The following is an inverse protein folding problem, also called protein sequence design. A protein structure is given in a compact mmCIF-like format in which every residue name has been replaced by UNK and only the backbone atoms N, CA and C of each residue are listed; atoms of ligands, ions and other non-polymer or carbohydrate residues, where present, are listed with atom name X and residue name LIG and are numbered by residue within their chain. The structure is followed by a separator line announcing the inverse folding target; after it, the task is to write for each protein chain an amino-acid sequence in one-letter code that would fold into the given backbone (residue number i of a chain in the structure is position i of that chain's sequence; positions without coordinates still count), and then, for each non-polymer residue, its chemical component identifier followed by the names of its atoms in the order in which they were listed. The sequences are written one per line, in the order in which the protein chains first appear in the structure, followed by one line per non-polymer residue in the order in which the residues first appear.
data_IF_304646378904
#
_entry.id   IF_304646378904
#
_cell.length_a   1.000
_cell.length_b   1.000
_cell.length_c   1.000
_cell.angle_alpha   90.00
_cell.angle_beta   90.00
_cell.angle_gamma   90.00
#
_symmetry.space_group_name_H-M   'P 1'
#
loop_
_entity.id
_entity.type
_entity.pdbx_description
1 polymer ?
#
# COMPACT_ATOMS: atom_id res chain seq x y z
N UNK A 1 23.26 -8.70 -15.03
CA UNK A 1 22.62 -7.67 -14.40
C UNK A 1 23.16 -7.27 -13.71
N UNK A 2 22.77 -5.80 -13.67
CA UNK A 2 23.25 -4.42 -12.93
C UNK A 2 23.07 -4.85 -12.00
N UNK A 3 24.01 -3.89 -10.66
CA UNK A 3 24.20 -3.82 -9.43
C UNK A 3 22.34 -3.53 -8.44
N UNK A 4 22.24 -2.29 -9.12
CA UNK A 4 21.00 -1.51 -8.40
C UNK A 4 19.63 -2.03 -9.09
N UNK A 5 19.89 -2.61 -10.41
CA UNK A 5 18.17 -3.71 -11.36
C UNK A 5 18.11 -4.80 -9.92
N UNK A 6 19.61 -4.99 -9.64
CA UNK A 6 19.26 -6.92 -8.94
C UNK A 6 18.86 -6.63 -7.32
N UNK A 7 19.41 -5.14 -6.83
CA UNK A 7 18.46 -4.72 -5.30
C UNK A 7 17.59 -4.65 -5.65
N UNK A 8 17.17 -3.96 -6.05
CA UNK A 8 15.48 -3.47 -6.65
C UNK A 8 14.62 -4.80 -6.80
N UNK A 9 15.19 -5.98 -7.88
CA UNK A 9 14.31 -7.16 -8.00
C UNK A 9 14.79 -7.87 -7.09
N UNK A 10 15.17 -8.00 -5.97
CA UNK A 10 15.17 -8.49 -4.74
C UNK A 10 14.42 -7.86 -3.54
N UNK A 11 14.43 -6.70 -3.69
CA UNK A 11 14.12 -6.05 -2.30
C UNK A 11 11.72 -6.14 -2.99
N UNK A 12 11.73 -5.67 -4.61
CA UNK A 12 10.77 -5.80 -4.57
C UNK A 12 9.64 -7.67 -4.48
N UNK A 13 11.17 -8.15 -4.75
CA UNK A 13 10.20 -10.01 -4.44
C UNK A 13 10.26 -9.90 -3.09
N UNK A 14 10.76 -9.51 -1.94
CA UNK A 14 10.69 -9.26 -0.44
C UNK A 14 9.11 -9.23 -0.38
N UNK A 15 9.26 -7.66 -0.81
CA UNK A 15 7.59 -7.08 -0.74
C UNK A 15 6.77 -7.88 -0.69
N UNK A 16 6.76 -8.62 -2.55
CA UNK A 16 5.59 -9.40 -2.95
C UNK A 16 5.16 -10.29 -2.34
N UNK A 17 6.00 -11.01 -1.21
CA UNK A 17 5.94 -11.99 -0.64
C UNK A 17 5.23 -11.56 0.53
N UNK A 18 5.57 -10.36 1.25
CA UNK A 18 5.01 -9.47 2.61
C UNK A 18 3.47 -9.57 1.77
N UNK A 19 3.09 -8.73 0.75
CA UNK A 19 1.92 -8.52 -0.02
C UNK A 19 1.30 -9.86 -0.10
N UNK A 20 1.73 -11.12 -0.57
CA UNK A 20 1.37 -12.41 -0.51
C UNK A 20 0.62 -12.66 0.66
N UNK A 21 1.09 -13.03 1.73
CA UNK A 21 0.88 -13.31 3.29
C UNK A 21 -0.33 -11.93 3.90
N UNK A 22 0.12 -10.88 3.34
CA UNK A 22 -1.66 -9.79 3.24
C UNK A 22 -2.61 -10.29 2.85
N UNK A 23 -2.50 -10.89 1.44
CA UNK A 23 -3.78 -11.16 0.75
C UNK A 23 -4.09 -12.21 1.63
N UNK A 24 -3.58 -13.28 2.11
CA UNK A 24 -4.21 -15.18 2.57
C UNK A 24 -4.86 -14.42 3.94
N UNK A 25 -4.24 -13.47 4.36
CA UNK A 25 -4.41 -12.74 5.94
C UNK A 25 -6.27 -12.24 6.13
N UNK A 26 -6.20 -11.36 5.16
CA UNK A 26 -7.53 -10.78 4.42
C UNK A 26 -8.34 -11.46 3.75
N UNK A 27 -7.92 -12.53 3.11
CA UNK A 27 -9.25 -13.38 2.97
C UNK A 27 -9.38 -14.24 4.03
N UNK A 28 -9.04 -14.88 4.94
CA UNK A 28 -9.07 -15.49 6.19
C UNK A 28 -9.93 -14.71 6.82
N UNK A 29 -10.04 -13.53 7.35
CA UNK A 29 -10.20 -12.70 7.79
C UNK A 29 -11.99 -12.19 7.29
N UNK A 30 -12.17 -12.08 6.13
CA UNK A 30 -13.28 -12.31 5.25
C UNK A 30 -14.37 -13.70 5.57
N UNK A 31 -13.63 -14.64 5.54
CA UNK A 31 -14.05 -16.05 5.35
C UNK A 31 -13.84 -16.77 6.46
N UNK A 32 -12.75 -17.08 6.99
CA UNK A 32 -12.71 -18.20 8.18
C UNK A 32 -12.72 -17.54 9.61
N UNK A 33 -12.06 -16.27 9.65
CA UNK A 33 -12.13 -15.45 11.40
C UNK A 33 -13.03 -16.04 11.82
N UNK A 34 -13.19 -16.12 13.06
CA UNK A 34 -13.75 -16.32 14.54
C UNK A 34 -14.05 -14.78 14.60
N UNK A 35 -14.88 -14.31 15.21
CA UNK A 35 -15.76 -12.95 15.97
C UNK A 35 -14.00 -12.65 17.36
N UNK A 36 -13.86 -13.25 17.74
CA UNK A 36 -12.66 -13.20 18.80
C UNK A 36 -11.12 -12.86 18.15
N UNK A 37 -11.23 -13.00 17.04
CA UNK A 37 -9.54 -13.06 15.96
C UNK A 37 -9.68 -11.67 15.75
N UNK A 38 -10.62 -10.07 15.52
CA UNK A 38 -10.36 -9.71 14.92
C UNK A 38 -9.55 -8.29 15.22
N UNK A 39 -9.29 -8.32 16.65
CA UNK A 39 -8.33 -7.71 17.56
C UNK A 39 -6.29 -7.93 16.72
N UNK A 40 -6.34 -9.39 16.75
CA UNK A 40 -5.06 -9.79 17.00
C UNK A 40 -4.58 -10.20 15.10
N UNK A 41 -5.71 -10.16 14.45
CA UNK A 41 -5.56 -10.32 12.68
C UNK A 41 -5.53 -8.85 12.52
N UNK A 42 -5.87 -7.90 13.09
CA UNK A 42 -6.05 -6.43 12.43
C UNK A 42 -4.66 -6.11 13.01
N UNK A 43 -4.10 -6.28 14.31
CA UNK A 43 -2.82 -5.66 14.48
C UNK A 43 -1.65 -6.73 13.62
N UNK A 44 -1.54 -7.88 13.45
CA UNK A 44 -0.60 -8.58 12.78
C UNK A 44 -1.22 -7.65 10.67
N UNK A 45 -1.54 -7.51 10.51
CA UNK A 45 -2.25 -7.04 9.34
C UNK A 45 -1.66 -5.52 9.35
N UNK A 46 -2.06 -4.88 10.59
CA UNK A 46 -1.35 -3.66 10.38
C UNK A 46 0.38 -3.65 10.55
N UNK A 47 1.30 -4.56 11.07
CA UNK A 47 2.25 -4.98 11.12
C UNK A 47 3.34 -5.38 9.72
N UNK A 48 2.62 -6.22 9.30
CA UNK A 48 3.20 -6.39 7.99
C UNK A 48 2.98 -5.34 7.33
N UNK A 49 2.26 -4.54 6.77
CA UNK A 49 1.72 -3.21 6.44
C UNK A 49 2.84 -1.99 6.47
N UNK A 50 3.28 -2.11 7.65
CA UNK A 50 4.41 -1.16 8.35
C UNK A 50 5.85 -1.89 7.98
N UNK A 51 5.53 -3.35 8.21
CA UNK A 51 7.08 -3.66 6.99
C UNK A 51 6.99 -3.46 5.91
N UNK A 52 6.12 -4.07 5.38
CA UNK A 52 6.38 -3.60 3.56
C UNK A 52 6.68 -2.14 3.34
N UNK A 53 5.62 -1.07 3.96
CA UNK A 53 6.19 0.71 3.63
C UNK A 53 7.46 0.53 4.28
N UNK A 54 7.95 0.34 5.21
CA UNK A 54 9.18 0.92 5.92
C UNK A 54 10.57 -0.02 4.21
N UNK A 55 10.25 -1.06 3.75
CA UNK A 55 10.70 -1.75 2.46
C UNK A 55 10.87 -0.76 1.34
N UNK A 56 9.71 -0.38 1.42
CA UNK A 56 9.32 0.58 0.24
C UNK A 56 10.05 2.06 0.60
N UNK A 57 9.84 2.81 1.21
CA UNK A 57 10.97 4.03 2.01
C UNK A 57 12.36 4.06 2.67
N UNK A 58 12.78 2.80 2.12
CA UNK A 58 14.09 3.22 3.04
C UNK A 58 15.11 3.73 1.72
N UNK A 59 16.10 4.70 3.09
CA UNK A 59 16.39 6.39 2.59
C UNK A 59 17.10 5.92 0.84
N UNK A 60 17.82 4.69 0.75
CA UNK A 60 18.72 4.13 -0.29
C UNK A 60 17.56 4.30 -1.83
N UNK A 61 16.01 4.15 -1.54
CA UNK A 61 15.27 3.60 -2.63
C UNK A 61 16.09 4.62 -3.69
N UNK A 62 15.87 5.92 -3.41
CA UNK A 62 15.77 6.99 -5.04
C UNK A 62 17.09 6.84 -5.59
N UNK A 63 18.33 6.61 -4.91
CA UNK A 63 19.68 5.94 -5.62
C UNK A 63 19.56 4.93 -6.45
N UNK A 64 19.38 3.78 -5.61
CA UNK A 64 19.18 2.31 -6.74
C UNK A 64 17.66 2.41 -7.58
N UNK A 65 17.12 3.17 -7.45
CA UNK A 65 15.60 3.47 -8.85
C UNK A 65 16.78 4.43 -9.89
N UNK A 66 17.81 5.28 -9.40
CA UNK A 66 18.28 6.21 -10.48
C UNK A 66 19.38 5.52 -11.18
N UNK A 67 19.71 4.77 -10.36
CA UNK A 67 21.36 3.40 -10.48
C UNK A 67 20.84 2.87 -11.46
N UNK A 68 19.58 2.06 -11.51
CA UNK A 68 19.69 1.26 -12.11
C UNK A 68 18.69 1.53 -13.59
N UNK A 69 18.29 2.90 -13.88
CA UNK A 69 17.99 3.57 -14.64
C UNK A 69 19.00 3.85 -15.34
N UNK A 70 20.19 4.17 -14.86
CA UNK A 70 21.68 4.64 -15.53
C UNK A 70 22.18 3.25 -16.62
N UNK A 71 21.95 2.62 -15.57
CA UNK A 71 22.46 0.80 -16.41
C UNK A 71 21.42 0.56 -17.45
N UNK A 72 20.39 0.85 -17.40
CA UNK A 72 19.59 0.57 -18.51
C UNK A 72 20.61 0.85 -20.14
N UNK A 73 21.27 1.99 -20.39
CA UNK A 73 22.20 2.15 -21.53
C UNK A 73 23.19 0.76 -22.20
N UNK A 74 23.37 -0.38 -21.36
CA UNK A 74 24.14 -1.33 -21.63
C UNK A 74 23.68 -2.64 -22.28
N UNK A 75 22.33 -2.74 -22.13
CA UNK A 75 21.48 -3.28 -22.54
C UNK A 75 21.34 -3.86 -23.71
N UNK A 76 20.62 -4.82 -23.90
CA UNK A 76 19.91 -5.13 -25.15
C UNK A 76 19.03 -4.76 -25.36
N UNK A 77 17.97 -4.14 -26.36
CA UNK A 77 17.07 -3.49 -26.91
C UNK A 77 15.77 -3.93 -25.99
N UNK A 78 15.40 -5.44 -25.83
CA UNK A 78 14.12 -6.23 -25.24
C UNK A 78 14.45 -6.15 -24.14
N UNK A 79 15.68 -6.43 -23.45
CA UNK A 79 15.82 -6.47 -21.80
C UNK A 79 15.60 -4.69 -21.29
N UNK A 80 16.21 -4.16 -22.02
CA UNK A 80 16.15 -2.82 -21.38
C UNK A 80 14.91 -1.93 -21.50
N UNK A 81 13.87 -2.37 -22.62
CA UNK A 81 12.40 -2.14 -22.54
C UNK A 81 11.56 -2.66 -21.24
N UNK A 82 11.94 -3.99 -21.32
CA UNK A 82 11.42 -4.80 -19.80
C UNK A 82 11.98 -4.14 -18.56
N UNK A 83 13.10 -3.63 -18.09
CA UNK A 83 13.53 -2.99 -16.92
C UNK A 83 13.24 -2.21 -16.99
N UNK A 84 13.01 -0.79 -18.29
CA UNK A 84 12.55 0.53 -18.14
C UNK A 84 10.90 0.55 -17.48
N UNK A 85 10.14 -0.23 -18.28
CA UNK A 85 8.80 -0.76 -16.89
C UNK A 85 8.71 -1.02 -16.39
N UNK A 86 9.74 -1.71 -15.67
CA UNK A 86 9.85 -2.25 -14.11
C UNK A 86 10.16 -1.10 -13.30
N UNK A 87 11.17 -0.85 -13.48
CA UNK A 87 11.84 0.46 -12.78
C UNK A 87 11.06 1.59 -12.90
N UNK A 88 9.86 2.13 -13.73
CA UNK A 88 9.10 3.20 -13.63
C UNK A 88 7.83 2.67 -12.82
N UNK A 89 7.59 1.41 -13.05
CA UNK A 89 6.58 0.95 -11.56
C UNK A 89 7.04 1.10 -10.44
N UNK A 90 8.02 0.36 -9.94
CA UNK A 90 8.96 0.57 -8.95
C UNK A 90 8.92 1.94 -8.08
N UNK A 91 9.23 2.62 -9.25
CA UNK A 91 9.53 4.24 -8.61
C UNK A 91 7.91 4.61 -8.59
N UNK A 92 6.74 4.71 -9.07
CA UNK A 92 5.47 5.05 -9.08
C UNK A 92 5.05 4.24 -7.39
N UNK A 93 5.01 3.02 -7.33
CA UNK A 93 4.85 2.29 -6.25
C UNK A 93 5.97 3.04 -4.82
N UNK A 94 7.36 3.51 -5.12
CA UNK A 94 7.93 4.35 -3.84
C UNK A 94 7.61 5.58 -4.26
N UNK A 95 6.93 6.04 -4.80
CA UNK A 95 6.56 7.67 -4.79
C UNK A 95 5.40 7.70 -4.19
N UNK A 96 3.92 7.28 -4.39
CA UNK A 96 3.10 6.39 -3.50
C UNK A 96 3.13 6.30 -2.27
N UNK A 97 4.23 5.26 -1.76
CA UNK A 97 4.38 5.31 -0.30
C UNK A 97 5.66 6.13 0.46
N UNK A 98 6.36 7.00 -0.48
CA UNK A 98 6.56 7.51 0.30
C UNK A 98 6.26 9.56 0.75
N UNK A 99 5.16 9.38 -0.15
CA UNK A 99 4.07 10.66 0.72
C UNK A 99 3.53 10.18 1.75
N UNK A 100 3.20 8.99 2.32
CA UNK A 100 2.36 9.02 3.35
C UNK A 100 3.47 8.14 4.62
N UNK A 101 2.93 9.33 5.66
CA UNK A 101 3.55 8.75 6.69
C UNK A 101 3.24 7.59 7.49
N UNK A 102 4.10 6.23 8.26
CA UNK A 102 3.97 5.06 8.50
C UNK A 102 2.92 5.10 9.31
N UNK A 103 2.64 6.17 10.67
CA UNK A 103 1.56 6.33 11.51
C UNK A 103 0.04 6.44 10.92
N UNK A 104 -0.15 6.79 9.85
CA UNK A 104 -1.18 6.84 9.12
C UNK A 104 -1.14 5.76 8.06
N UNK A 105 -0.59 4.94 7.57
CA UNK A 105 -0.86 3.47 6.92
C UNK A 105 -0.89 2.48 8.66
N UNK A 106 -0.39 2.55 9.12
CA UNK A 106 -1.39 1.79 10.26
C UNK A 106 -2.37 1.80 11.01
N UNK A 107 -3.01 3.36 11.13
CA UNK A 107 -4.29 4.21 11.67
C UNK A 107 -5.42 3.29 10.48
N UNK A 108 -4.92 3.90 9.69
CA UNK A 108 -6.05 3.36 8.03
C UNK A 108 -6.02 1.75 8.19
N UNK A 109 -5.54 0.86 8.22
CA UNK A 109 -5.60 -0.36 8.66
C UNK A 109 -6.52 -0.74 9.42
N UNK A 110 -6.00 -0.33 10.98
CA UNK A 110 -6.40 -0.78 12.16
C UNK A 110 -7.99 -0.03 12.03
N UNK A 111 -8.37 0.85 11.55
CA UNK A 111 -9.82 1.82 11.41
C UNK A 111 -10.60 0.77 10.01
N UNK A 112 -9.77 0.49 9.44
CA UNK A 112 -10.71 -0.28 8.51
C UNK A 112 -11.03 -1.63 8.65
N UNK A 113 -9.95 -2.65 9.44
CA UNK A 113 -10.21 -3.75 9.95
C UNK A 113 -11.71 -3.61 11.21
N UNK A 114 -11.76 -2.66 11.98
CA UNK A 114 -12.61 -2.06 13.10
C UNK A 114 -13.87 -2.09 12.39
N UNK A 115 -14.04 -1.31 11.43
CA UNK A 115 -15.04 -0.78 10.75
C UNK A 115 -15.48 -1.79 9.81
N UNK A 116 -15.16 -2.73 8.86
CA UNK A 116 -15.14 -3.54 8.12
C UNK A 116 -16.39 -4.64 9.12
N UNK A 117 -15.55 -5.02 10.24
CA UNK A 117 -15.98 -6.18 11.56
C UNK A 117 -17.33 -5.50 11.88
N UNK A 118 -17.17 -4.60 12.57
CA UNK A 118 -18.63 -4.13 13.13
C UNK A 118 -20.04 -3.99 11.86
N UNK A 119 -19.56 -3.41 10.91
CA UNK A 119 -20.36 -3.13 9.64
C UNK A 119 -21.18 -4.84 9.61
N UNK A 120 -20.42 -6.01 9.83
CA UNK A 120 -21.41 -7.59 9.32
C UNK A 120 -22.47 -7.65 10.03
N UNK A 121 -22.07 -6.77 11.68
CA UNK A 121 -23.63 -7.47 12.58
C UNK A 121 -24.21 -6.02 12.15
N UNK A 122 -24.06 -4.32 12.43
CA UNK A 122 -24.45 -3.16 12.14
C UNK A 122 -25.50 -3.55 10.55
N UNK A 123 -24.78 -4.02 9.56
CA UNK A 123 -25.72 -3.87 7.96
C UNK A 123 -26.99 -4.96 8.66
N UNK A 124 -27.37 -6.12 9.42
CA UNK A 124 -28.24 -7.06 9.58
C UNK A 124 -29.08 -6.72 10.23
N UNK A 125 -28.74 -5.96 11.23
CA UNK A 125 -29.59 -5.02 12.61
C UNK A 125 -29.86 -3.70 12.02
N UNK A 126 -29.42 -2.93 10.65
CA UNK A 126 -29.99 -1.84 10.41
C UNK A 126 -29.43 -0.63 11.09
N UNK A 127 -28.33 -0.72 11.48
CA UNK A 127 -27.78 0.35 12.56
C UNK A 127 -26.91 0.95 11.95
N UNK A 128 -27.48 2.03 11.42
CA UNK A 128 -26.91 3.17 10.35
C UNK A 128 -26.07 4.45 11.28
N UNK A 129 -26.10 4.46 12.62
CA UNK A 129 -25.87 5.64 13.46
C UNK A 129 -24.38 4.93 13.90
N UNK A 130 -24.38 3.60 14.50
CA UNK A 130 -23.32 2.50 15.06
C UNK A 130 -21.94 2.87 13.51
N UNK A 131 -22.81 2.33 12.42
CA UNK A 131 -21.81 2.04 11.10
C UNK A 131 -21.04 3.23 10.62
N UNK A 132 -22.09 4.62 11.05
CA UNK A 132 -21.70 6.03 10.82
C UNK A 132 -20.22 6.15 11.57
N UNK A 133 -20.43 6.47 12.71
CA UNK A 133 -19.40 6.25 13.54
C UNK A 133 -18.14 5.44 13.62
N UNK A 134 -18.07 4.03 12.94
CA UNK A 134 -16.66 3.86 12.63
C UNK A 134 -16.37 4.36 11.19
N UNK A 135 -17.39 4.36 10.28
CA UNK A 135 -17.41 5.10 8.74
C UNK A 135 -16.29 6.44 8.71
N UNK A 136 -16.94 7.22 9.93
CA UNK A 136 -16.41 8.29 10.10
C UNK A 136 -15.00 8.90 9.91
N UNK A 137 -14.32 7.63 10.87
CA UNK A 137 -13.05 7.73 10.98
C UNK A 137 -12.36 7.04 9.61
N UNK A 138 -12.48 6.03 9.32
CA UNK A 138 -12.09 5.67 8.13
C UNK A 138 -11.57 6.76 6.81
N UNK A 139 -12.39 7.56 6.79
CA UNK A 139 -13.10 8.53 5.81
C UNK A 139 -11.91 9.66 5.87
N UNK A 140 -12.04 9.99 7.04
CA UNK A 140 -11.14 11.05 7.64
C UNK A 140 -9.56 10.76 7.22
N UNK A 141 -9.23 9.59 8.01
CA UNK A 141 -8.07 8.90 7.37
C UNK A 141 -7.68 8.51 5.84
N UNK A 142 -8.79 8.29 5.32
CA UNK A 142 -8.42 8.44 3.48
C UNK A 142 -7.92 9.51 3.01
N UNK A 143 -8.98 10.92 3.51
CA UNK A 143 -8.94 12.03 3.28
C UNK A 143 -7.25 12.70 3.40
N UNK A 144 -7.19 12.45 4.48
CA UNK A 144 -5.61 12.69 4.92
C UNK A 144 -4.45 12.29 4.11
N UNK A 145 -4.61 10.93 4.07
CA UNK A 145 -3.94 10.02 2.54
C UNK A 145 -3.74 11.32 1.31
N UNK A 146 -5.00 10.69 0.74
CA UNK A 146 -5.06 11.73 -0.24
C UNK A 146 -4.51 12.98 -0.27
N UNK A 147 -4.51 13.55 0.61
CA UNK A 147 -3.80 15.45 1.10
C UNK A 147 -2.45 15.19 0.83
N UNK A 148 -1.64 14.19 1.49
CA UNK A 148 -0.61 13.30 1.58
C UNK A 148 -0.19 13.32 0.27
N UNK A 149 -0.63 12.40 -0.62
CA UNK A 149 -0.34 11.92 -2.20
C UNK A 149 -0.63 13.17 -2.96
N UNK A 150 -1.52 13.90 -2.72
CA UNK A 150 -1.53 15.25 -3.55
C UNK A 150 -0.18 16.38 -3.52
N UNK A 151 0.11 16.47 -1.75
CA UNK A 151 1.07 17.18 -1.68
C UNK A 151 2.57 16.84 -2.31
N UNK A 152 2.45 15.34 -2.24
CA UNK A 152 3.75 14.83 -2.52
C UNK A 152 4.05 14.81 -4.01
N UNK A 153 2.86 15.51 -4.99
CA UNK A 153 2.70 15.38 -6.36
C UNK A 153 2.91 13.81 -6.86
N UNK A 154 2.37 12.86 -6.17
CA UNK A 154 2.92 11.15 -6.16
C UNK A 154 1.37 10.66 -7.14
N UNK A 155 0.65 11.31 -7.13
CA UNK A 155 -0.62 11.58 -8.34
C UNK A 155 -0.53 11.70 -9.88
N UNK A 156 -0.80 11.15 -10.72
CA UNK A 156 -0.74 11.97 -11.98
C UNK A 156 -2.03 13.32 -12.48
N UNK A 157 -2.61 13.00 -11.05
CA UNK A 157 -3.83 14.19 -11.12
C UNK A 157 -3.57 15.24 -9.93
N UNK A 158 -3.98 16.77 -10.24
CA UNK A 158 -3.95 17.96 -9.59
C UNK A 158 -5.09 17.66 -7.96
N UNK A 159 -5.94 16.45 -7.97
CA UNK A 159 -6.81 16.02 -7.17
C UNK A 159 -6.45 15.23 -6.53
N UNK A 160 -7.16 15.24 -5.07
CA UNK A 160 -7.27 13.81 -4.10
C UNK A 160 -8.27 12.31 -4.37
N UNK A 161 -9.23 12.82 -5.60
CA UNK A 161 -9.50 12.19 -5.95
C UNK A 161 -9.04 10.69 -6.74
N UNK A 162 -7.48 11.02 -7.33
CA UNK A 162 -6.72 9.87 -7.64
C UNK A 162 -6.19 8.52 -7.01
N UNK A 163 -6.88 8.35 -5.52
CA UNK A 163 -6.67 7.41 -4.67
C UNK A 163 -7.14 5.80 -5.09
N UNK A 164 -9.16 6.01 -5.27
CA UNK A 164 -9.40 5.33 -5.53
C UNK A 164 -10.47 5.25 -6.84
N UNK A 165 -10.14 5.77 -8.60
CA UNK A 165 -10.87 5.90 -9.48
C UNK A 165 -9.64 4.87 -10.22
N UNK A 166 -10.31 3.94 -10.44
CA UNK A 166 -10.29 3.23 -11.67
C UNK A 166 -10.64 4.07 -13.27
N UNK A 167 -9.77 4.77 -13.62
CA UNK A 167 -10.53 5.48 -14.63
C UNK A 167 -10.35 4.59 -16.09
N UNK A 168 -11.51 4.21 -15.89
CA UNK A 168 -11.92 3.26 -17.51
C UNK A 168 -11.97 4.64 -18.37
#
# INVERSE_FOLDING_TARGET
MSQSYKTLTDRFHRIAQIDHANFVMGWDQMVMMPPGGVEARGTAVAELRSMRHELLTQDDMSDLLDGAKAELCGLEPDQQAVQAVSIAEMRRSWLQASAIPASLVKAKVLAGTRCEHAWRTQRTENDWDGFLGNFREVVALSREEACCRQAASATGFDTPYDLSLIHI
#
